data_IF_553822978166
#
_entry.id   IF_553822978166
#
_cell.length_a   1.000
_cell.length_b   1.000
_cell.length_c   1.000
_cell.angle_alpha   90.00
_cell.angle_beta   90.00
_cell.angle_gamma   90.00
#
_symmetry.space_group_name_H-M   'P 1'
#
loop_
_entity.id
_entity.type
_entity.pdbx_description
1 polymer ?
#
# COMPACT_ATOMS: atom_id res chain seq x y z
N UNK A 1 12.35 1.90 -2.83
CA UNK A 1 12.88 3.48 -2.76
C UNK A 1 13.87 3.77 -3.49
N UNK A 2 13.62 4.85 -3.93
CA UNK A 2 13.63 5.58 -5.47
C UNK A 2 12.79 4.40 -6.57
N UNK A 3 12.26 5.83 -7.07
CA UNK A 3 11.49 5.47 -8.57
C UNK A 3 12.27 4.69 -9.62
N UNK A 4 12.00 3.33 -10.40
CA UNK A 4 12.91 3.30 -11.27
C UNK A 4 11.97 3.43 -12.43
N UNK A 5 11.44 3.93 -13.54
CA UNK A 5 10.95 3.70 -14.56
C UNK A 5 11.03 2.58 -15.70
N UNK A 6 11.87 1.64 -15.13
CA UNK A 6 11.65 -0.04 -15.95
C UNK A 6 11.15 -1.32 -14.86
N UNK A 7 11.01 -0.94 -13.67
CA UNK A 7 10.79 -1.39 -12.34
C UNK A 7 8.93 -0.43 -11.73
N UNK A 8 7.70 -1.15 -12.46
CA UNK A 8 6.74 -0.58 -12.14
C UNK A 8 5.73 -1.50 -12.18
N UNK A 9 4.32 -1.45 -11.57
CA UNK A 9 4.17 -2.71 -11.43
C UNK A 9 2.61 -1.89 -11.31
N UNK A 10 1.21 -2.51 -11.78
CA UNK A 10 0.03 -1.60 -12.32
C UNK A 10 -0.85 -3.29 -12.08
N UNK A 11 -2.24 -3.16 -11.50
CA UNK A 11 -3.41 -3.99 -11.40
C UNK A 11 -3.15 -5.32 -10.82
N UNK A 12 -1.94 -5.27 -9.75
CA UNK A 12 -1.71 -6.83 -9.30
C UNK A 12 -2.45 -7.16 -8.21
N UNK A 13 -3.57 -6.36 -7.97
CA UNK A 13 -4.82 -6.38 -6.37
C UNK A 13 -5.37 -7.03 -7.19
N UNK A 14 -6.07 -7.43 -8.14
CA UNK A 14 -7.16 -8.04 -9.25
C UNK A 14 -8.58 -7.42 -8.69
N UNK A 15 -8.43 -6.04 -8.75
CA UNK A 15 -9.70 -5.36 -8.20
C UNK A 15 -10.10 -5.78 -6.70
N UNK A 16 -8.93 -6.03 -5.64
CA UNK A 16 -9.46 -6.27 -4.42
C UNK A 16 -8.49 -5.21 -3.36
N UNK A 17 -9.00 -3.99 -2.60
CA UNK A 17 -8.32 -3.51 -1.52
C UNK A 17 -7.97 -4.55 -0.63
N UNK A 18 -6.95 -3.94 0.21
CA UNK A 18 -6.67 -4.97 1.45
C UNK A 18 -7.14 -5.01 3.07
N UNK A 19 -7.27 -5.70 2.97
CA UNK A 19 -8.04 -6.30 3.86
C UNK A 19 -7.81 -6.84 5.33
N UNK A 20 -8.51 -6.57 6.48
CA UNK A 20 -7.73 -6.87 7.48
C UNK A 20 -6.71 -7.86 7.84
N UNK A 21 -7.59 -9.64 7.98
CA UNK A 21 -6.95 -10.59 7.87
C UNK A 21 -5.58 -10.78 6.77
N UNK A 22 -5.76 -10.26 5.62
CA UNK A 22 -4.84 -10.73 4.70
C UNK A 22 -3.52 -10.94 4.67
N UNK A 23 -2.70 -9.62 5.44
CA UNK A 23 -1.57 -9.89 5.67
C UNK A 23 -0.97 -10.69 7.19
N UNK A 24 -1.87 -10.61 8.04
CA UNK A 24 -1.59 -11.35 8.74
C UNK A 24 -1.55 -13.33 8.35
N UNK A 25 -2.71 -13.46 7.71
CA UNK A 25 -3.36 -14.98 7.62
C UNK A 25 -2.09 -15.26 6.37
N UNK A 26 -1.88 -14.02 5.48
CA UNK A 26 -0.94 -14.71 3.97
C UNK A 26 0.32 -14.60 4.34
N UNK A 27 0.79 -14.09 5.41
CA UNK A 27 2.35 -14.54 5.96
C UNK A 27 2.73 -15.40 6.92
N UNK A 28 1.38 -15.73 7.81
CA UNK A 28 1.36 -17.21 8.35
C UNK A 28 1.44 -17.79 8.07
N UNK A 29 0.62 -18.64 6.32
CA UNK A 29 0.73 -19.67 5.84
C UNK A 29 2.25 -19.15 4.65
N UNK A 30 2.90 -18.67 4.65
CA UNK A 30 4.22 -18.53 4.34
C UNK A 30 5.32 -19.08 5.02
N UNK A 31 5.39 -18.46 6.06
CA UNK A 31 5.83 -19.49 7.15
C UNK A 31 5.97 -21.23 7.52
N UNK A 32 4.56 -21.16 7.11
CA UNK A 32 4.44 -23.12 7.16
C UNK A 32 4.48 -23.51 5.93
N UNK A 33 4.11 -22.83 5.00
CA UNK A 33 4.90 -23.54 3.54
C UNK A 33 5.21 -21.99 2.29
N UNK A 34 6.51 -21.95 2.29
CA UNK A 34 6.98 -20.75 1.46
C UNK A 34 6.80 -20.72 -0.04
N UNK A 35 6.35 -22.25 -0.09
CA UNK A 35 5.40 -21.82 -1.99
C UNK A 35 3.92 -21.99 -1.60
N UNK A 36 3.61 -21.45 -0.70
CA UNK A 36 1.96 -21.71 -0.84
C UNK A 36 0.69 -20.58 -1.68
N UNK A 37 1.42 -19.64 -2.28
CA UNK A 37 0.81 -18.90 -3.59
C UNK A 37 0.60 -19.31 -4.65
N UNK A 38 1.64 -20.50 -4.78
CA UNK A 38 1.63 -20.97 -6.42
C UNK A 38 1.34 -22.60 -6.23
N UNK A 39 0.66 -22.78 -4.78
CA UNK A 39 0.01 -24.56 -4.56
C UNK A 39 -1.29 -24.28 -4.72
N UNK A 40 -1.98 -25.54 -5.20
CA UNK A 40 -2.99 -25.51 -5.28
C UNK A 40 -4.18 -25.48 -4.05
N UNK A 41 -3.27 -25.91 -3.15
CA UNK A 41 -4.16 -25.85 -1.94
C UNK A 41 -4.42 -24.49 -1.44
N UNK A 42 -3.64 -23.28 -1.64
CA UNK A 42 -3.65 -21.89 -1.41
C UNK A 42 -4.81 -20.85 -1.00
N UNK A 43 -6.34 -21.79 -1.73
CA UNK A 43 -7.50 -21.27 -1.92
C UNK A 43 -8.46 -21.81 -0.68
N UNK A 44 -7.38 -23.35 -0.01
CA UNK A 44 -8.10 -23.79 1.19
C UNK A 44 -7.59 -23.25 1.74
N UNK A 45 -5.93 -23.46 1.99
CA UNK A 45 -5.24 -22.74 3.19
C UNK A 45 -5.95 -21.32 3.78
N UNK A 46 -5.99 -20.15 2.60
CA UNK A 46 -5.98 -18.86 3.22
C UNK A 46 -7.59 -18.86 3.05
N UNK A 47 -8.67 -19.60 3.13
CA UNK A 47 -10.01 -19.55 2.86
C UNK A 47 -10.78 -18.87 1.80
N UNK A 48 -9.98 -18.56 0.95
CA UNK A 48 -10.56 -17.49 0.43
C UNK A 48 -10.68 -17.97 -1.71
N UNK A 49 -11.07 -16.86 -2.57
CA UNK A 49 -10.83 -17.17 -3.98
C UNK A 49 -9.65 -16.97 -4.92
N UNK A 50 -9.34 -17.74 -5.58
CA UNK A 50 -8.25 -17.27 -6.46
C UNK A 50 -7.52 -16.19 -6.92
N UNK A 51 -8.29 -15.19 -6.85
CA UNK A 51 -8.25 -13.56 -7.28
C UNK A 51 -7.52 -13.50 -6.38
N UNK A 52 -8.35 -13.66 -4.51
CA UNK A 52 -8.24 -12.49 -3.65
C UNK A 52 -6.51 -13.59 -3.40
N UNK A 53 -6.32 -14.80 -3.59
CA UNK A 53 -5.25 -15.55 -2.82
C UNK A 53 -4.04 -14.44 -4.00
N UNK A 54 -4.06 -14.12 -4.99
CA UNK A 54 -3.20 -13.34 -5.86
C UNK A 54 -3.35 -11.92 -5.15
N UNK A 55 -4.57 -11.66 -4.50
CA UNK A 55 -4.29 -10.14 -4.35
C UNK A 55 -3.38 -10.14 -2.65
N UNK A 56 -3.75 -11.19 -2.05
CA UNK A 56 -3.40 -11.56 -0.76
C UNK A 56 -1.72 -11.04 -1.24
N UNK A 57 -0.85 -12.40 -1.83
CA UNK A 57 0.39 -12.38 -2.23
C UNK A 57 0.85 -10.72 -2.63
N UNK A 58 -0.18 -10.16 -3.83
CA UNK A 58 0.23 -8.62 -4.12
C UNK A 58 0.74 -7.40 -2.74
N UNK A 59 -0.54 -7.57 -2.10
CA UNK A 59 -0.35 -6.82 -0.51
C UNK A 59 1.03 -7.15 0.08
N UNK A 60 0.97 -8.58 0.15
CA UNK A 60 2.23 -8.67 0.87
C UNK A 60 3.89 -8.45 0.56
N UNK A 61 3.88 -8.32 -0.80
CA UNK A 61 4.92 -7.67 -1.57
C UNK A 61 4.82 -6.28 -1.64
N UNK A 62 4.12 -5.78 -1.75
CA UNK A 62 3.57 -4.32 -1.97
C UNK A 62 4.41 -3.74 -0.52
N UNK A 63 4.10 -4.46 0.73
CA UNK A 63 4.44 -3.90 1.66
C UNK A 63 5.44 -4.31 2.73
N UNK A 64 6.20 -4.98 1.60
CA UNK A 64 7.90 -5.29 1.92
C UNK A 64 7.55 -6.88 3.17
N UNK A 65 6.61 -7.16 3.37
CA UNK A 65 6.83 -7.96 4.61
C UNK A 65 7.22 -9.51 4.14
N UNK A 66 7.03 -9.60 2.84
CA UNK A 66 7.89 -10.71 2.11
C UNK A 66 8.18 -10.74 1.32
N UNK A 67 9.84 -11.55 0.36
CA UNK A 67 10.37 -11.62 -0.73
C UNK A 67 10.37 -12.70 -1.53
N UNK A 68 10.58 -12.63 -2.60
CA UNK A 68 10.74 -13.77 -3.66
C UNK A 68 12.09 -14.18 -3.16
N UNK A 69 12.19 -15.63 -3.12
CA UNK A 69 13.28 -16.32 -2.83
C UNK A 69 13.13 -17.58 -3.97
N UNK A 70 14.31 -18.87 -4.39
CA UNK A 70 14.47 -19.81 -5.19
C UNK A 70 13.61 -20.22 -4.94
N UNK A 71 12.88 -20.37 -3.77
CA UNK A 71 12.23 -22.07 -2.82
C UNK A 71 10.89 -21.41 -2.39
N UNK A 72 10.20 -20.16 -3.51
CA UNK A 72 8.74 -19.28 -2.91
C UNK A 72 9.28 -18.57 -2.61
N UNK A 73 8.37 -18.03 -1.45
CA UNK A 73 8.62 -16.49 -0.37
C UNK A 73 8.95 -16.61 0.67
N UNK A 74 9.85 -15.81 0.68
CA UNK A 74 10.43 -15.21 2.58
C UNK A 74 9.96 -14.66 3.02
N UNK A 75 9.86 -14.74 4.10
CA UNK A 75 9.50 -13.88 5.12
C UNK A 75 10.26 -12.66 4.88
N UNK A 76 10.51 -11.29 5.44
CA UNK A 76 11.58 -10.12 5.62
C UNK A 76 11.80 -9.84 7.01
N UNK A 77 13.01 -9.46 7.05
CA UNK A 77 13.14 -8.68 8.82
C UNK A 77 12.21 -7.88 9.40
N UNK A 78 11.93 -7.89 8.83
CA UNK A 78 10.54 -6.41 8.93
C UNK A 78 9.22 -7.46 9.25
N UNK A 79 8.91 -8.08 8.34
CA UNK A 79 7.79 -8.81 8.15
C UNK A 79 8.00 -10.02 9.62
N UNK A 80 8.90 -10.58 10.00
CA UNK A 80 9.36 -11.32 10.98
C UNK A 80 9.07 -10.22 12.46
N UNK A 81 9.51 -9.28 12.30
CA UNK A 81 9.29 -8.40 13.25
C UNK A 81 7.94 -7.99 13.85
N UNK A 82 6.83 -7.74 12.61
CA UNK A 82 5.64 -7.25 12.96
C UNK A 82 4.86 -8.78 13.63
N UNK A 83 4.81 -9.56 12.33
CA UNK A 83 4.08 -10.85 12.15
C UNK A 83 3.89 -11.96 12.71
N UNK A 84 5.53 -12.62 13.07
CA UNK A 84 5.98 -13.91 14.23
C UNK A 84 5.07 -14.12 15.12
N UNK A 85 4.32 -15.00 14.88
CA UNK A 85 2.94 -15.38 15.63
C UNK A 85 4.21 -15.39 17.73
N UNK A 86 5.51 -15.88 17.70
CA UNK A 86 5.55 -15.70 18.96
C UNK A 86 6.37 -14.63 19.24
N UNK A 87 7.13 -13.55 18.49
CA UNK A 87 7.73 -12.90 18.94
C UNK A 87 7.77 -11.70 18.02
N UNK A 88 6.84 -11.07 17.18
CA UNK A 88 6.09 -10.34 16.60
C UNK A 88 5.60 -9.36 17.40
N UNK A 89 5.79 -7.90 17.06
CA UNK A 89 5.33 -6.85 17.52
C UNK A 89 3.60 -6.87 17.53
N UNK A 90 3.01 -7.49 16.58
CA UNK A 90 1.48 -7.00 16.56
C UNK A 90 1.11 -8.65 14.79
N UNK A 91 1.13 -9.57 16.26
CA UNK A 91 0.94 -10.51 15.04
C UNK A 91 -0.39 -10.54 14.41
N UNK A 92 -1.30 -9.98 14.56
CA UNK A 92 -3.03 -9.90 14.40
C UNK A 92 -3.29 -8.36 13.52
N UNK A 93 -2.29 -7.43 13.66
CA UNK A 93 -2.99 -5.87 13.03
C UNK A 93 -3.85 -5.50 13.76
N UNK A 94 -3.62 -5.51 15.13
CA UNK A 94 -4.49 -4.99 15.76
C UNK A 94 -3.97 -3.88 16.18
N UNK A 95 -2.67 -3.48 16.48
CA UNK A 95 -1.73 -1.71 16.74
C UNK A 95 -2.42 -0.78 15.32
N UNK A 96 -2.62 0.18 15.55
CA UNK A 96 -2.81 1.39 14.19
C UNK A 96 -1.20 1.82 14.31
N UNK A 97 -0.24 1.90 14.83
CA UNK A 97 0.70 2.00 14.86
C UNK A 97 1.61 1.17 13.29
N UNK A 98 1.08 -0.30 13.62
CA UNK A 98 1.20 -0.94 12.57
C UNK A 98 0.85 -0.73 10.89
N UNK A 99 -0.88 0.04 11.20
CA UNK A 99 -1.23 0.52 9.73
C UNK A 99 -0.42 1.94 9.03
N UNK A 100 0.13 2.30 10.25
CA UNK A 100 0.95 3.90 9.07
C UNK A 100 2.39 3.09 8.88
N UNK A 101 2.87 1.97 10.07
CA UNK A 101 3.89 1.65 9.04
C UNK A 101 3.66 0.56 7.60
N UNK A 102 2.32 -0.16 7.53
CA UNK A 102 2.32 -0.91 6.28
C UNK A 102 2.09 0.31 5.49
N UNK A 103 1.19 1.70 5.89
CA UNK A 103 1.23 2.55 4.73
C UNK A 103 2.44 3.09 3.94
N UNK A 104 3.66 3.33 5.35
CA UNK A 104 4.92 4.16 4.48
C UNK A 104 5.55 3.18 3.72
N UNK A 105 4.99 1.45 4.03
CA UNK A 105 6.42 0.45 3.45
C UNK A 105 5.18 0.34 2.01
N UNK A 106 4.56 0.54 1.58
CA UNK A 106 3.13 0.63 0.31
C UNK A 106 3.74 1.48 -0.29
N UNK A 107 3.77 3.25 0.42
CA UNK A 107 3.71 3.97 -0.50
C UNK A 107 5.16 4.17 -0.59
N UNK A 108 6.42 3.78 -0.30
CA UNK A 108 7.84 3.38 -0.51
C UNK A 108 8.06 2.56 -1.24
N UNK A 109 7.53 2.10 -2.02
CA UNK A 109 7.61 0.57 -2.88
C UNK A 109 7.07 0.87 -4.47
N UNK A 110 7.72 2.03 -5.06
CA UNK A 110 7.61 2.21 -6.26
C UNK A 110 7.36 1.28 -7.36
N UNK A 111 7.75 -0.01 -7.03
CA UNK A 111 8.15 -0.99 -7.80
C UNK A 111 6.84 -2.18 -7.85
N UNK A 112 6.72 -1.98 -6.27
CA UNK A 112 5.14 -2.95 -6.24
C UNK A 112 3.99 -2.31 -6.47
N UNK A 113 4.03 -1.10 -5.86
CA UNK A 113 2.88 -0.67 -5.81
C UNK A 113 2.84 0.98 -6.33
N UNK A 114 3.35 1.23 -7.85
CA UNK A 114 3.67 2.36 -8.35
C UNK A 114 2.30 3.08 -8.08
N UNK A 115 1.10 2.93 -8.26
CA UNK A 115 0.00 4.29 -8.14
C UNK A 115 -0.05 4.56 -6.76
N UNK A 116 0.72 3.93 -5.57
CA UNK A 116 0.21 4.71 -3.98
C UNK A 116 1.40 5.20 -4.08
N UNK A 117 2.53 5.16 -4.49
CA UNK A 117 4.12 5.52 -4.59
C UNK A 117 3.68 6.73 -4.58
N UNK A 118 2.89 7.13 -6.07
CA UNK A 118 2.43 8.33 -7.22
C UNK A 118 2.07 9.23 -6.05
N UNK A 119 0.61 8.61 -6.18
CA UNK A 119 -0.46 9.08 -5.27
C UNK A 119 0.27 10.05 -4.05
N UNK A 120 1.00 9.28 -3.05
CA UNK A 120 1.07 10.33 -1.48
C UNK A 120 2.74 11.05 -2.02
N UNK A 121 3.39 10.87 -3.19
CA UNK A 121 4.37 11.49 -3.19
C UNK A 121 4.81 12.57 -4.59
N UNK A 122 3.70 12.20 -5.19
CA UNK A 122 3.83 12.98 -6.65
C UNK A 122 2.15 13.77 -7.00
N UNK A 123 1.65 13.05 -6.30
CA UNK A 123 -0.32 13.91 -6.72
C UNK A 123 -0.57 14.98 -5.61
N UNK A 124 0.23 16.20 -6.35
CA UNK A 124 0.11 17.34 -5.05
C UNK A 124 -1.39 17.77 -5.39
N UNK A 125 -2.29 17.48 -5.69
CA UNK A 125 -3.48 18.09 -6.32
C UNK A 125 -4.52 17.93 -4.54
N UNK A 126 -4.99 18.67 -4.17
CA UNK A 126 -5.57 18.10 -2.52
C UNK A 126 -7.25 18.10 -2.74
N UNK A 127 -8.00 18.57 -3.82
CA UNK A 127 -9.24 18.18 -4.22
C UNK A 127 -9.32 17.41 -5.60
N UNK A 128 -9.79 16.31 -5.93
CA UNK A 128 -9.92 15.80 -6.98
C UNK A 128 -10.74 14.75 -6.91
N UNK A 129 -11.54 14.68 -8.34
CA UNK A 129 -12.08 13.58 -8.84
C UNK A 129 -11.47 12.29 -9.12
N UNK A 130 -12.03 11.14 -9.28
CA UNK A 130 -11.83 10.02 -9.32
C UNK A 130 -11.02 9.94 -11.25
N UNK A 131 -11.68 10.55 -12.05
CA UNK A 131 -11.81 11.00 -13.37
C UNK A 131 -10.29 11.93 -13.56
N UNK A 132 -10.18 12.84 -12.85
CA UNK A 132 -8.68 13.20 -12.64
C UNK A 132 -7.55 12.66 -12.03
N UNK A 133 -7.63 11.96 -11.03
CA UNK A 133 -6.70 11.70 -10.35
C UNK A 133 -6.46 10.51 -11.43
N UNK A 134 -6.90 9.46 -12.26
CA UNK A 134 -6.94 8.64 -13.12
C UNK A 134 -6.46 9.04 -14.75
N UNK A 135 -6.76 10.25 -14.70
CA UNK A 135 -6.13 11.07 -15.86
C UNK A 135 -4.54 11.43 -15.80
N UNK A 136 -4.71 12.13 -14.29
CA UNK A 136 -3.05 12.51 -13.95
C UNK A 136 -2.07 11.24 -14.13
N UNK A 137 -2.44 9.96 -13.56
CA UNK A 137 -1.64 9.01 -13.12
C UNK A 137 -1.56 8.39 -14.70
N UNK A 138 -2.60 8.28 -15.32
CA UNK A 138 -1.71 7.85 -17.08
C UNK A 138 -1.13 8.91 -17.75
N UNK A 139 -1.14 10.28 -17.24
CA UNK A 139 0.11 11.19 -18.11
C UNK A 139 0.79 10.81 -17.69
N UNK A 140 1.03 10.69 -16.04
CA UNK A 140 2.55 10.37 -15.43
C UNK A 140 2.93 8.94 -15.79
N UNK A 141 2.39 8.08 -16.22
CA UNK A 141 2.97 6.92 -16.82
C UNK A 141 3.43 7.27 -17.84
N UNK A 142 2.62 7.40 -19.17
CA UNK A 142 3.44 8.15 -20.34
C UNK A 142 4.11 9.00 -19.96
N UNK A 143 4.98 9.41 -19.40
CA UNK A 143 5.90 10.68 -19.56
C UNK A 143 6.77 10.11 -18.59
N UNK A 144 6.81 9.30 -17.91
CA UNK A 144 7.83 8.28 -16.70
C UNK A 144 7.71 7.26 -16.83
N UNK A 145 7.33 6.25 -17.71
CA UNK A 145 7.52 4.68 -17.19
C UNK A 145 7.45 4.39 -19.13
N UNK A 146 8.77 3.10 -19.21
CA UNK A 146 9.10 2.79 -20.10
C UNK A 146 8.09 1.92 -20.64
N UNK A 147 6.91 1.19 -20.05
CA UNK A 147 6.50 0.02 -20.23
C UNK A 147 5.22 0.85 -20.46
N UNK A 148 4.13 0.44 -21.43
CA UNK A 148 2.89 0.76 -22.12
C UNK A 148 1.71 0.03 -20.40
N UNK A 149 1.03 0.92 -20.15
CA UNK A 149 0.17 -0.12 -19.39
C UNK A 149 -1.65 0.01 -20.19
N UNK A 150 -2.36 -0.44 -20.02
CA UNK A 150 -4.00 0.12 -20.02
C UNK A 150 -4.50 0.93 -19.40
N UNK A 151 -4.89 1.91 -20.08
CA UNK A 151 -5.74 3.08 -18.68
C UNK A 151 -7.03 2.37 -18.28
N UNK A 152 -7.08 1.74 -18.63
CA UNK A 152 -8.48 1.02 -17.88
C UNK A 152 -7.94 -0.08 -16.57
N UNK A 153 -6.31 -0.53 -16.69
CA UNK A 153 -5.79 -1.16 -15.65
C UNK A 153 -5.43 0.20 -14.17
N UNK A 154 -4.89 1.35 -14.88
CA UNK A 154 -4.76 2.62 -14.19
C UNK A 154 -5.39 3.37 -13.47
N UNK A 155 -6.86 3.42 -14.30
CA UNK A 155 -8.13 3.93 -13.86
C UNK A 155 -8.36 2.72 -12.78
N UNK A 156 -8.30 1.43 -12.52
CA UNK A 156 -8.58 0.21 -11.73
C UNK A 156 -7.72 0.38 -10.26
N UNK A 157 -6.47 1.09 -10.33
CA UNK A 157 -5.24 1.01 -9.55
C UNK A 157 -5.96 2.33 -8.45
N UNK A 158 -6.35 3.67 -9.37
CA UNK A 158 -6.42 4.52 -8.88
C UNK A 158 -8.13 4.22 -8.15
N UNK A 159 -8.79 3.34 -8.28
CA UNK A 159 -10.25 2.79 -7.84
C UNK A 159 -9.95 2.04 -6.59
N UNK A 160 -9.00 1.29 -6.24
CA UNK A 160 -8.67 0.30 -5.12
C UNK A 160 -8.03 1.32 -4.07
N UNK A 161 -7.18 2.28 -4.90
CA UNK A 161 -6.55 3.44 -4.09
C UNK A 161 -7.27 3.89 -3.14
N UNK A 162 -8.70 4.40 -4.00
CA UNK A 162 -9.15 5.58 -3.32
C UNK A 162 -10.20 4.73 -2.28
N UNK A 163 -10.66 3.51 -2.16
CA UNK A 163 -11.30 2.54 -1.79
C UNK A 163 -10.97 2.09 -0.45
N UNK A 164 -9.53 1.72 -0.48
CA UNK A 164 -8.43 2.01 0.08
C UNK A 164 -8.27 2.26 1.91
N UNK A 165 -8.53 3.45 1.44
CA UNK A 165 -8.64 4.83 2.14
C UNK A 165 -9.43 5.61 2.75
N UNK A 166 -10.41 5.56 1.95
CA UNK A 166 -11.88 6.30 1.88
C UNK A 166 -12.78 5.19 2.86
N UNK A 167 -13.40 5.65 4.21
CA UNK A 167 -14.42 4.61 4.56
C UNK A 167 -15.47 4.59 4.30
N UNK A 168 -16.37 3.34 4.39
CA UNK A 168 -17.42 3.32 3.30
C UNK A 168 -18.52 4.09 4.10
N UNK A 169 -19.51 5.09 3.34
CA UNK A 169 -21.02 5.48 3.53
C UNK A 169 -22.07 4.23 3.51
N UNK A 170 -21.85 3.17 4.44
CA UNK A 170 -22.98 2.46 4.58
C UNK A 170 -23.84 2.57 3.80
N UNK A 171 -24.87 2.80 2.39
CA UNK A 171 -25.73 2.28 1.87
C UNK A 171 -25.71 1.08 1.27
N UNK A 172 -27.78 1.02 1.34
CA UNK A 172 -28.08 -0.30 1.51
C UNK A 172 -28.12 -1.22 0.15
N UNK A 173 -26.89 -0.67 -1.00
CA UNK A 173 -27.10 -1.24 -2.03
C UNK A 173 -25.42 -2.14 -2.29
N UNK A 174 -24.89 -2.08 -1.61
CA UNK A 174 -22.81 -2.29 -1.24
C UNK A 174 -23.56 -3.54 -0.45
N UNK A 175 -22.55 -4.50 -1.50
CA UNK A 175 -22.55 -6.01 -0.99
C UNK A 175 -21.64 -6.13 0.26
N UNK A 176 -21.92 -7.04 1.18
CA UNK A 176 -21.40 -7.08 2.88
C UNK A 176 -19.92 -7.04 2.59
N UNK A 177 -19.47 -7.93 1.60
CA UNK A 177 -17.90 -7.50 1.53
C UNK A 177 -17.86 -6.33 1.01
N UNK A 178 -18.32 -5.45 -0.21
CA UNK A 178 -18.20 -4.18 -0.06
C UNK A 178 -18.34 -3.68 0.94
N UNK A 179 -18.99 -3.64 1.82
CA UNK A 179 -19.00 -2.86 3.55
C UNK A 179 -17.61 -3.03 4.19
N UNK A 180 -17.22 -4.15 4.39
CA UNK A 180 -15.61 -4.17 4.87
C UNK A 180 -14.74 -3.15 4.59
N UNK A 181 -14.49 -2.39 5.48
CA UNK A 181 -13.56 -1.13 5.10
C UNK A 181 -12.00 -1.70 5.14
N UNK A 182 -10.83 -1.26 4.22
CA UNK A 182 -9.43 -1.42 4.31
C UNK A 182 -8.93 -1.12 5.88
N UNK A 183 -7.71 -1.74 6.13
CA UNK A 183 -7.26 -0.93 7.45
C UNK A 183 -6.82 0.49 7.20
N UNK A 184 -6.23 0.74 6.30
CA UNK A 184 -5.62 1.89 5.65
C UNK A 184 -6.57 3.11 5.52
N UNK A 185 -7.90 2.95 5.97
CA UNK A 185 -9.42 3.61 6.22
C UNK A 185 -9.55 4.62 7.70
N UNK A 186 -8.67 3.85 9.05
CA UNK A 186 -8.50 4.37 9.88
C UNK A 186 -7.41 5.50 9.80
N UNK A 187 -6.42 5.52 9.06
CA UNK A 187 -5.66 6.64 8.98
C UNK A 187 -6.48 8.08 8.28
N UNK A 188 -7.28 7.89 8.14
CA UNK A 188 -8.32 9.03 7.63
C UNK A 188 -7.23 10.34 6.08
N UNK A 189 -6.05 9.25 5.56
CA UNK A 189 -5.11 10.30 4.74
C UNK A 189 -6.00 10.61 3.09
N UNK A 190 -7.72 9.80 3.28
CA UNK A 190 -8.36 10.45 1.55
C UNK A 190 -9.33 9.95 2.66
N UNK A 191 -10.14 11.34 2.23
CA UNK A 191 -11.69 11.62 2.95
C UNK A 191 -12.68 11.60 1.67
N UNK A 192 -13.84 10.91 1.32
CA UNK A 192 -14.96 11.04 0.79
C UNK A 192 -15.56 12.43 0.62
N UNK A 193 -16.12 13.70 -0.06
CA UNK A 193 -16.90 14.56 -0.03
C UNK A 193 -18.30 14.08 0.07
N UNK A 194 -19.07 14.64 0.65
CA UNK A 194 -20.80 14.66 0.84
C UNK A 194 -20.73 15.02 -1.17
N UNK A 195 -21.89 13.73 -1.18
CA UNK A 195 -22.72 13.41 -2.40
C UNK A 195 -21.51 12.55 -3.21
N UNK A 196 -20.48 12.13 -2.58
CA UNK A 196 -19.48 10.93 -2.86
C UNK A 196 -18.77 11.27 -4.47
N UNK A 197 -19.07 12.50 -4.98
CA UNK A 197 -18.21 12.89 -6.58
C UNK A 197 -16.82 13.13 -6.30
N UNK A 198 -16.22 13.92 -5.15
CA UNK A 198 -15.21 14.05 -4.94
C UNK A 198 -14.08 13.44 -3.90
N UNK A 199 -12.84 13.26 -3.63
CA UNK A 199 -12.26 13.42 -2.76
C UNK A 199 -11.04 14.40 -2.26
N UNK A 200 -10.60 14.10 -1.03
CA UNK A 200 -9.99 15.23 -0.62
C UNK A 200 -8.68 14.38 0.28
N UNK A 201 -7.45 15.17 0.18
CA UNK A 201 -5.90 14.76 0.78
C UNK A 201 -5.76 15.95 0.77
N UNK A 202 -5.72 16.33 2.32
CA UNK A 202 -5.08 17.40 2.75
C UNK A 202 -4.03 17.34 3.84
N UNK A 203 -2.96 17.86 3.70
CA UNK A 203 -1.67 17.95 4.78
C UNK A 203 -2.80 18.33 6.26
N UNK A 204 -2.97 17.91 6.97
CA UNK A 204 -3.66 17.99 8.38
C UNK A 204 -2.37 17.51 9.80
N UNK A 205 -2.41 18.43 10.51
CA UNK A 205 -1.87 18.38 11.99
C UNK A 205 -2.67 16.79 12.43
N UNK A 206 -1.97 16.23 12.87
CA UNK A 206 -1.88 14.79 13.34
C UNK A 206 -1.05 14.62 14.30
N UNK A 207 -2.21 14.55 15.59
CA UNK A 207 -0.78 14.39 16.89
C UNK A 207 -0.71 13.18 17.22
N UNK A 208 -1.71 12.15 16.65
CA UNK A 208 -1.51 11.15 17.08
C UNK A 208 -0.70 10.13 16.41
N UNK A 209 0.35 10.85 15.52
CA UNK A 209 1.18 9.78 14.62
C UNK A 209 2.47 8.77 15.74
N UNK A 210 2.09 7.84 15.75
CA UNK A 210 3.41 7.04 16.21
C UNK A 210 5.03 7.32 15.99
N UNK A 211 5.50 8.16 17.16
CA UNK A 211 6.77 8.86 16.69
C UNK A 211 7.77 7.38 16.55
N UNK A 212 7.34 6.22 17.03
CA UNK A 212 8.82 4.74 16.64
C UNK A 212 8.53 4.68 15.08
N UNK A 213 7.43 5.19 14.85
CA UNK A 213 6.96 4.71 12.89
C UNK A 213 7.47 5.84 12.43
N UNK A 214 7.58 7.24 12.99
CA UNK A 214 7.73 8.47 12.17
C UNK A 214 9.77 8.37 11.92
N UNK A 215 10.09 7.67 13.38
CA UNK A 215 11.11 7.75 13.34
C UNK A 215 11.99 6.55 12.41
N UNK A 216 11.29 5.66 12.00
CA UNK A 216 11.68 4.44 11.62
C UNK A 216 11.72 5.01 10.02
N UNK A 217 10.59 5.96 9.49
CA UNK A 217 10.36 6.35 7.82
C UNK A 217 11.75 7.13 7.50
N UNK A 218 12.13 8.10 8.53
CA UNK A 218 13.01 9.12 8.50
C UNK A 218 14.28 8.33 8.49
N UNK A 219 14.40 7.42 9.71
CA UNK A 219 16.27 6.54 9.24
C UNK A 219 16.38 5.72 8.30
N UNK A 220 15.16 5.09 7.52
CA UNK A 220 14.96 4.10 6.40
C UNK A 220 15.09 5.32 4.87
N UNK A 221 14.76 6.61 4.99
CA UNK A 221 14.51 7.52 4.26
C UNK A 221 16.21 8.02 4.02
N UNK A 222 16.81 8.42 5.06
CA UNK A 222 18.27 8.62 5.47
C UNK A 222 19.12 7.23 4.94
N UNK A 223 18.66 5.74 5.25
CA UNK A 223 19.68 4.54 4.69
C UNK A 223 19.60 4.69 3.52
N UNK A 224 18.34 4.76 2.64
CA UNK A 224 18.04 5.21 1.02
C UNK A 224 19.01 5.99 0.29
N UNK A 225 18.85 7.21 1.07
CA UNK A 225 19.41 8.44 0.64
C UNK A 225 21.18 8.27 0.71
N UNK A 226 21.66 7.24 1.56
CA UNK A 226 22.74 7.38 1.50
C UNK A 226 23.59 8.53 2.67
N UNK A 227 22.76 9.15 3.46
CA UNK A 227 23.24 10.45 3.66
C UNK A 227 22.90 10.12 5.37
N UNK A 228 23.64 11.08 6.46
CA UNK A 228 23.33 11.19 7.90
C UNK A 228 22.08 11.80 8.36
N UNK A 229 22.27 12.99 8.03
CA UNK A 229 21.17 14.41 8.15
C UNK A 229 20.30 15.05 6.69
N UNK A 230 19.58 15.13 7.16
CA UNK A 230 18.40 16.07 5.82
C UNK A 230 17.75 17.24 6.60
N UNK A 231 17.91 18.25 5.95
CA UNK A 231 17.17 19.70 6.17
C UNK A 231 15.25 18.99 6.64
N UNK A 232 15.30 19.85 7.34
CA UNK A 232 13.41 19.29 7.89
C UNK A 232 12.48 19.74 6.18
N UNK A 233 12.71 21.11 5.77
CA UNK A 233 12.39 21.31 4.80
C UNK A 233 12.19 20.64 3.37
N UNK A 234 13.50 19.61 2.96
CA UNK A 234 13.64 18.56 2.63
C UNK A 234 13.36 17.36 2.25
N UNK A 235 12.99 17.27 3.63
CA UNK A 235 12.38 15.93 4.59
C UNK A 235 10.22 15.99 4.32
N UNK A 236 10.25 17.15 4.39
CA UNK A 236 8.58 18.03 4.21
C UNK A 236 8.58 17.68 2.97
N UNK A 237 9.26 18.40 1.82
CA UNK A 237 9.15 18.78 0.68
C UNK A 237 10.01 18.61 -0.45
N UNK A 238 10.13 16.75 -0.76
CA UNK A 238 11.15 16.46 -1.29
C UNK A 238 11.43 16.76 -2.39
N UNK A 239 12.07 17.34 -2.95
CA UNK A 239 12.96 17.54 -4.70
C UNK A 239 13.38 16.83 -5.34
N UNK A 240 13.64 16.00 -4.91
CA UNK A 240 14.31 14.28 -5.96
C UNK A 240 13.19 13.31 -6.13
N UNK A 241 13.45 12.10 -6.57
CA UNK A 241 12.52 11.41 -6.67
C UNK A 241 12.11 10.49 -5.76
N UNK A 242 12.66 10.78 -4.19
CA UNK A 242 12.32 10.14 -3.33
C UNK A 242 11.23 10.37 -2.40
N UNK A 243 10.05 9.40 -1.72
CA UNK A 243 9.25 9.98 -0.79
C UNK A 243 9.51 11.18 0.01
N UNK A 244 8.14 11.97 0.41
CA UNK A 244 8.58 13.16 1.24
C UNK A 244 8.05 11.97 2.58
N UNK A 245 8.56 12.35 3.94
CA UNK A 245 7.99 11.86 4.93
C UNK A 245 6.93 12.66 5.91
#
# INVERSE_FOLDING_TARGET
MKFNKNRVSFGRHETFPLRYSWLTKGFQSIVNNPKIFNSDEATIELGVGKNMVNSIRFWLLASKLIKDSKNGFQPTEIGNLIFDVKKGFDPFLEDEATIWLIHWLICTNPGMATAWFWFFNRFHKPEFSIEESAVSLIEFANQSIHTKYASTTLKGDIAILLRMYSRSRGNTRTSLEDAIDSPLSLLRLISQAPGGRNYFSYPEERFDIPLGIFGFAVLQLLENLEIKTIPIMELMYSKTESPSV
#
